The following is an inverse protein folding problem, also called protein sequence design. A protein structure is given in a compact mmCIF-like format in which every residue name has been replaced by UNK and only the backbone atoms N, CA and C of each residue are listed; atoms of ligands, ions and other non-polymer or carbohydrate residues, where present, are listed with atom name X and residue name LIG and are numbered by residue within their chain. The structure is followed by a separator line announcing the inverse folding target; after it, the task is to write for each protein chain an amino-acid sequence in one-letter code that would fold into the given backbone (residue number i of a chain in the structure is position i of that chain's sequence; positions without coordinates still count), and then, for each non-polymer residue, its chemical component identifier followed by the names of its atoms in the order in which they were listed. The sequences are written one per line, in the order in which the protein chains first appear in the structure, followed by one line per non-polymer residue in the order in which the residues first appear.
data_IF_477730790893
#
_entry.id   IF_477730790893
#
_cell.length_a   1.000
_cell.length_b   1.000
_cell.length_c   1.000
_cell.angle_alpha   90.00
_cell.angle_beta   90.00
_cell.angle_gamma   90.00
#
_symmetry.space_group_name_H-M   'P 1'
#
loop_
_entity.id
_entity.type
_entity.pdbx_description
1 polymer ?
#
# COMPACT_ATOMS: atom_id res chain seq x y z
N UNK A 1 8.13 7.02 -2.66
CA UNK A 1 8.25 8.71 -4.17
C UNK A 1 7.59 10.10 -3.27
N UNK A 2 6.67 9.80 -2.58
CA UNK A 2 6.14 11.66 -2.24
C UNK A 2 6.84 12.27 -1.42
N UNK A 3 7.27 10.86 0.27
CA UNK A 3 7.35 11.31 1.31
C UNK A 3 8.98 11.66 1.28
N UNK A 4 9.83 10.65 0.05
CA UNK A 4 11.23 10.71 0.20
C UNK A 4 12.07 11.29 -0.87
N UNK A 5 10.99 11.87 -1.93
CA UNK A 5 11.13 12.30 -2.99
C UNK A 5 12.52 11.23 -3.88
N UNK A 6 12.09 10.33 -3.45
CA UNK A 6 12.99 9.09 -4.14
C UNK A 6 11.91 8.21 -5.91
N UNK A 7 12.86 8.39 -6.93
CA UNK A 7 12.09 7.92 -8.22
C UNK A 7 11.39 6.52 -7.37
N UNK A 8 10.20 6.12 -8.33
CA UNK A 8 9.99 4.29 -8.34
C UNK A 8 10.69 3.50 -8.54
N UNK A 9 11.12 3.66 -9.26
CA UNK A 9 12.71 2.96 -10.46
C UNK A 9 13.37 2.70 -9.28
N UNK A 10 13.74 3.33 -8.00
CA UNK A 10 14.52 3.48 -6.77
C UNK A 10 13.73 2.85 -5.57
N UNK A 11 12.63 2.10 -5.88
CA UNK A 11 11.83 1.51 -4.92
C UNK A 11 11.42 0.08 -5.16
N UNK A 12 12.02 -0.34 -4.28
CA UNK A 12 12.45 -2.21 -4.32
C UNK A 12 11.04 -2.76 -3.03
N UNK A 13 10.84 -3.89 -4.07
CA UNK A 13 10.21 -4.32 -3.07
C UNK A 13 10.09 -5.58 -2.69
N UNK A 14 10.28 -6.27 -1.35
CA UNK A 14 10.56 -7.65 -0.65
C UNK A 14 9.44 -8.03 0.36
N UNK A 15 9.30 -9.88 -0.03
CA UNK A 15 8.52 -9.99 1.36
C UNK A 15 9.60 -10.60 2.12
N UNK A 16 8.90 -10.04 3.23
CA UNK A 16 9.47 -10.12 4.67
C UNK A 16 8.27 -10.88 5.57
N UNK A 17 8.43 -12.33 5.92
CA UNK A 17 6.70 -13.11 6.41
C UNK A 17 6.85 -12.49 7.75
N UNK A 18 8.03 -12.59 8.32
CA UNK A 18 8.14 -12.37 9.76
C UNK A 18 7.89 -10.60 10.20
N UNK A 19 7.78 -9.46 9.18
CA UNK A 19 7.67 -8.38 9.56
C UNK A 19 8.50 -7.74 10.72
N UNK A 20 9.35 -7.98 11.10
CA UNK A 20 10.52 -7.67 12.02
C UNK A 20 11.41 -6.68 11.29
N UNK A 21 11.86 -7.12 10.30
CA UNK A 21 12.60 -5.98 9.23
C UNK A 21 11.08 -4.56 9.03
N UNK A 22 11.01 -3.59 9.19
CA UNK A 22 10.26 -2.98 8.93
C UNK A 22 10.28 -1.99 7.53
N UNK A 23 11.64 -1.81 7.00
CA UNK A 23 12.48 -1.24 5.88
C UNK A 23 13.83 -1.58 5.54
N UNK A 24 14.16 -1.10 4.29
CA UNK A 24 15.71 -1.09 4.43
C UNK A 24 15.84 0.36 3.35
N UNK A 25 17.23 0.68 3.39
CA UNK A 25 17.91 1.71 2.71
C UNK A 25 19.15 1.36 1.80
N UNK A 26 19.49 1.47 0.64
CA UNK A 26 20.62 0.83 0.25
C UNK A 26 21.54 2.02 -0.18
N UNK A 27 22.56 1.93 0.25
CA UNK A 27 23.68 2.90 0.02
C UNK A 27 24.24 3.10 -1.19
N UNK A 28 24.97 4.39 -1.52
CA UNK A 28 25.69 4.29 -2.74
C UNK A 28 26.74 3.34 -2.72
N UNK A 29 27.44 3.49 -1.24
CA UNK A 29 28.62 2.52 -0.62
C UNK A 29 28.37 0.78 -0.95
N UNK A 30 27.17 0.04 -0.97
CA UNK A 30 26.49 -1.25 -1.10
C UNK A 30 25.99 -1.37 0.15
N UNK A 31 26.73 -0.47 1.06
CA UNK A 31 25.54 -0.94 3.01
C UNK A 31 24.28 -1.07 2.41
N UNK A 32 23.45 -1.24 3.36
CA UNK A 32 22.01 -1.57 3.68
C UNK A 32 21.86 -1.34 5.42
N UNK A 33 21.01 0.04 5.43
CA UNK A 33 20.24 -0.17 6.82
C UNK A 33 18.50 -0.65 6.60
N UNK A 34 18.67 -1.06 8.06
CA UNK A 34 17.74 -1.65 7.76
C UNK A 34 17.02 -0.74 9.82
N UNK A 35 15.63 -1.16 9.58
CA UNK A 35 15.33 -0.67 11.06
C UNK A 35 14.60 -2.13 11.28
N UNK A 36 14.62 -2.34 12.69
CA UNK A 36 14.24 -3.66 13.14
C UNK A 36 13.39 -3.67 14.60
N UNK A 37 11.83 -4.04 14.37
CA UNK A 37 11.64 -4.22 15.84
C UNK A 37 10.62 -5.31 15.72
N UNK A 38 9.78 -5.26 17.07
CA UNK A 38 8.58 -5.82 17.42
C UNK A 38 7.36 -4.93 16.87
N UNK A 39 6.16 -5.73 16.21
CA UNK A 39 5.09 -4.78 15.19
C UNK A 39 4.62 -4.21 16.71
N UNK A 40 5.09 -3.13 16.92
CA UNK A 40 4.25 -2.03 17.91
C UNK A 40 4.44 -0.63 17.52
N UNK A 41 3.43 0.23 16.91
CA UNK A 41 3.29 1.32 16.61
C UNK A 41 3.97 2.46 17.52
N UNK A 42 3.67 1.93 19.00
CA UNK A 42 4.02 3.04 20.26
C UNK A 42 5.27 3.49 19.59
N UNK A 43 6.70 2.22 18.55
CA UNK A 43 7.72 2.90 18.29
C UNK A 43 7.92 4.18 17.57
N UNK A 44 7.40 3.57 16.42
CA UNK A 44 7.33 4.76 15.06
C UNK A 44 6.61 6.22 15.56
N UNK A 45 5.61 6.70 16.49
CA UNK A 45 4.41 7.24 17.05
C UNK A 45 5.59 8.05 17.91
N UNK A 46 5.96 7.37 18.64
CA UNK A 46 6.92 7.87 19.40
C UNK A 46 8.69 8.80 19.10
N UNK A 47 8.59 7.86 17.81
CA UNK A 47 10.11 8.57 17.24
C UNK A 47 9.64 9.96 16.15
N UNK A 48 8.19 9.71 15.94
CA UNK A 48 7.52 11.07 14.73
C UNK A 48 7.37 12.21 15.70
N UNK A 49 7.31 11.92 17.28
CA UNK A 49 6.86 13.36 17.77
C UNK A 49 7.99 13.41 18.93
N UNK A 50 9.29 12.77 18.68
CA UNK A 50 10.40 13.39 19.43
C UNK A 50 11.68 13.54 19.00
N UNK A 51 11.47 13.25 17.23
CA UNK A 51 12.79 13.42 17.06
C UNK A 51 13.60 15.02 16.79
N UNK A 52 14.92 14.80 17.08
CA UNK A 52 15.96 13.64 16.59
C UNK A 52 16.28 12.64 17.86
N UNK A 53 15.84 13.63 18.97
CA UNK A 53 15.54 12.59 20.69
C UNK A 53 14.68 11.07 20.52
N UNK A 54 15.12 10.49 21.00
CA UNK A 54 14.55 9.54 21.72
C UNK A 54 13.94 9.16 23.33
N UNK A 55 12.85 8.90 23.39
CA UNK A 55 12.21 8.73 24.87
C UNK A 55 12.08 7.22 24.75
N UNK A 56 11.99 6.86 26.46
CA UNK A 56 11.76 5.94 26.70
C UNK A 56 10.12 5.42 26.51
N UNK A 57 9.74 4.50 25.77
CA UNK A 57 8.85 3.46 25.40
C UNK A 57 8.22 1.93 26.00
N UNK A 58 7.45 1.95 26.66
CA UNK A 58 7.11 0.50 27.62
C UNK A 58 7.28 -0.51 26.66
N UNK A 59 7.96 -0.92 26.10
CA UNK A 59 7.96 -1.96 24.81
C UNK A 59 8.93 -2.74 25.29
N UNK A 60 8.64 -4.41 24.29
CA UNK A 60 10.00 -5.79 24.78
C UNK A 60 10.82 -5.25 23.78
N UNK A 61 12.06 -4.76 24.22
CA UNK A 61 13.81 -4.86 23.13
C UNK A 61 13.17 -6.34 22.64
N UNK A 62 13.74 -5.83 21.52
CA UNK A 62 13.96 -6.90 20.30
C UNK A 62 14.95 -8.17 20.80
N UNK A 63 15.48 -9.36 21.02
CA UNK A 63 15.76 -10.51 21.24
C UNK A 63 16.01 -11.34 19.70
N UNK A 64 17.22 -10.95 19.37
CA UNK A 64 17.52 -11.37 18.19
C UNK A 64 17.70 -13.11 18.32
N UNK A 65 18.13 -13.35 19.17
CA UNK A 65 18.26 -14.63 20.01
C UNK A 65 17.40 -15.73 19.74
N UNK A 66 16.18 -15.18 20.48
CA UNK A 66 14.95 -15.57 20.27
C UNK A 66 14.45 -15.59 18.93
N UNK A 67 14.49 -14.72 18.48
CA UNK A 67 13.79 -14.86 16.85
C UNK A 67 14.02 -15.69 15.72
N UNK A 68 15.17 -16.61 16.08
CA UNK A 68 15.73 -17.35 15.11
C UNK A 68 15.81 -16.59 13.89
N UNK A 69 15.35 -17.03 12.64
CA UNK A 69 15.71 -16.79 11.03
C UNK A 69 14.67 -15.42 10.79
N UNK A 70 15.11 -14.71 9.87
CA UNK A 70 14.52 -13.60 8.82
C UNK A 70 14.44 -14.28 7.56
N UNK A 71 13.69 -14.38 6.87
CA UNK A 71 13.36 -14.41 5.64
C UNK A 71 12.88 -13.65 4.77
N UNK A 72 13.32 -13.81 3.20
CA UNK A 72 12.89 -12.19 2.39
C UNK A 72 13.12 -13.21 1.20
N UNK A 73 11.80 -13.14 0.08
CA UNK A 73 11.14 -13.37 -1.31
C UNK A 73 10.91 -12.48 -1.95
N UNK A 74 11.09 -12.86 -2.71
CA UNK A 74 10.53 -11.86 -4.10
C UNK A 74 8.88 -11.69 -4.00
N UNK A 75 8.48 -11.02 -4.71
CA UNK A 75 7.11 -10.30 -4.83
C UNK A 75 6.56 -11.48 -5.93
N UNK A 76 5.22 -11.90 -5.63
CA UNK A 76 4.96 -12.92 -6.83
C UNK A 76 3.55 -11.98 -7.65
N UNK A 77 3.46 -10.86 -8.39
CA UNK A 77 2.38 -9.63 -8.85
C UNK A 77 1.60 -10.50 -9.69
N UNK A 78 1.87 -12.18 -10.16
CA UNK A 78 0.87 -12.81 -10.78
C UNK A 78 -0.42 -13.08 -9.59
N UNK A 79 0.14 -13.34 -8.61
CA UNK A 79 -1.32 -13.80 -7.33
C UNK A 79 -1.24 -12.88 -6.89
N UNK A 80 -0.83 -11.63 -6.44
CA UNK A 80 -0.96 -10.72 -5.82
C UNK A 80 -0.97 -9.12 -7.14
N UNK A 81 -1.59 -9.24 -7.91
CA UNK A 81 -2.23 -8.56 -9.12
C UNK A 81 -2.28 -6.62 -8.36
N UNK A 82 -3.26 -6.88 -7.24
CA UNK A 82 -3.12 -5.47 -6.96
C UNK A 82 -1.83 -4.73 -6.74
N UNK A 83 -0.42 -5.06 -6.21
CA UNK A 83 1.20 -4.60 -6.25
C UNK A 83 1.44 -4.34 -7.86
N UNK A 84 1.02 -4.98 -8.84
CA UNK A 84 1.08 -4.13 -9.77
C UNK A 84 0.35 -3.37 -10.70
N UNK A 85 -0.83 -3.20 -10.19
CA UNK A 85 -2.13 -2.58 -10.32
C UNK A 85 -1.74 -0.82 -9.47
N UNK A 86 -1.19 -1.26 -8.27
CA UNK A 86 -0.38 -0.20 -7.49
C UNK A 86 0.48 0.78 -8.31
N UNK A 87 1.40 -0.41 -8.39
CA UNK A 87 2.50 0.54 -9.58
C UNK A 87 2.35 1.39 -10.39
N UNK A 88 1.21 0.48 -11.42
CA UNK A 88 0.84 1.45 -12.73
C UNK A 88 0.00 2.55 -12.23
N UNK A 89 -0.57 2.67 -10.65
CA UNK A 89 -1.52 3.65 -10.80
C UNK A 89 -0.43 4.78 -10.34
N UNK A 90 0.68 4.26 -9.49
CA UNK A 90 1.71 5.17 -8.90
C UNK A 90 2.37 5.94 -9.97
N UNK A 91 3.18 5.33 -10.82
CA UNK A 91 3.54 5.77 -12.18
C UNK A 91 2.80 6.80 -13.24
N UNK A 92 1.34 6.35 -13.21
CA UNK A 92 0.72 7.07 -13.80
C UNK A 92 0.62 8.18 -13.15
N UNK A 93 -0.22 8.44 -11.81
CA UNK A 93 0.16 9.77 -11.14
C UNK A 93 -1.46 10.46 -11.09
N UNK A 94 -1.36 11.82 -11.44
CA UNK A 94 -2.81 12.26 -11.46
C UNK A 94 -3.68 11.85 -10.41
N UNK A 95 -4.77 11.53 -11.00
CA UNK A 95 -6.22 11.08 -10.39
C UNK A 95 -6.46 9.72 -10.08
N UNK A 96 -4.97 8.73 -11.14
CA UNK A 96 -4.87 7.16 -10.98
C UNK A 96 -4.99 6.51 -9.56
N UNK A 97 -3.84 7.11 -8.98
CA UNK A 97 -3.66 6.62 -7.33
C UNK A 97 -5.48 6.66 -6.53
N UNK A 98 -5.97 8.15 -6.63
CA UNK A 98 -7.14 8.55 -6.02
C UNK A 98 -8.19 7.52 -6.70
N UNK A 99 -8.76 7.10 -7.94
CA UNK A 99 -9.52 5.87 -8.51
C UNK A 99 -9.01 4.86 -7.93
N UNK A 100 -7.92 4.41 -7.50
CA UNK A 100 -7.28 2.60 -7.40
C UNK A 100 -7.45 2.64 -6.00
N UNK A 101 -7.73 3.72 -5.11
CA UNK A 101 -7.54 4.28 -3.40
C UNK A 101 -9.23 3.52 -3.66
N UNK A 102 -10.14 4.27 -4.11
CA UNK A 102 -11.49 4.35 -4.42
C UNK A 102 -12.03 3.47 -4.48
N UNK A 103 -11.76 2.70 -5.33
CA UNK A 103 -12.36 1.33 -5.46
C UNK A 103 -11.72 -0.01 -5.09
N UNK A 104 -10.63 0.42 -4.44
CA UNK A 104 -10.16 -0.50 -3.52
C UNK A 104 -11.26 -0.73 -2.06
N UNK A 105 -11.35 0.29 -1.72
CA UNK A 105 -12.35 0.89 -0.86
C UNK A 105 -13.51 0.43 -0.46
N UNK A 106 -14.42 0.29 -1.97
CA UNK A 106 -15.68 0.12 -2.03
C UNK A 106 -15.75 -1.76 -2.40
N UNK A 107 -14.50 -2.04 -3.37
CA UNK A 107 -14.33 -3.66 -2.93
C UNK A 107 -14.29 -4.36 -2.38
N UNK A 108 -13.15 -3.86 -1.19
CA UNK A 108 -12.94 -4.85 -0.08
C UNK A 108 -14.43 -4.73 0.77
N UNK A 109 -14.93 -3.50 1.13
CA UNK A 109 -15.93 -3.57 1.61
C UNK A 109 -17.22 -4.47 0.98
N UNK A 110 -17.43 -4.69 -0.16
CA UNK A 110 -17.95 -5.45 -0.55
C UNK A 110 -17.79 -6.76 -0.87
N UNK A 111 -16.16 -7.06 -1.08
CA UNK A 111 -15.87 -8.09 0.04
C UNK A 111 -16.24 -8.57 1.45
N UNK A 112 -16.24 -8.20 2.06
CA UNK A 112 -16.08 -8.03 3.82
C UNK A 112 -17.56 -8.51 3.87
N UNK A 113 -18.84 -7.76 2.77
CA UNK A 113 -20.20 -7.68 2.92
C UNK A 113 -20.51 -9.18 2.42
N UNK A 114 -19.72 -9.81 2.03
CA UNK A 114 -20.12 -11.26 1.39
C UNK A 114 -21.03 -10.82 -0.12
N UNK A 115 -20.92 -9.77 -0.35
CA UNK A 115 -21.38 -8.91 -1.95
C UNK A 115 -19.79 -9.33 -3.27
N UNK A 116 -18.71 -9.79 -2.54
CA UNK A 116 -17.70 -9.77 -3.98
C UNK A 116 -16.72 -10.62 -3.51
N UNK A 117 -16.55 -11.67 -4.52
CA UNK A 117 -15.38 -12.78 -3.91
C UNK A 117 -13.89 -12.21 -4.08
N UNK A 118 -13.18 -12.73 -3.39
CA UNK A 118 -12.02 -12.19 -2.64
C UNK A 118 -11.16 -11.83 -4.24
N UNK A 119 -10.98 -12.75 -5.27
CA UNK A 119 -10.32 -12.86 -6.46
C UNK A 119 -11.07 -11.54 -7.09
N UNK A 120 -12.19 -11.03 -7.57
CA UNK A 120 -12.73 -10.25 -8.13
C UNK A 120 -12.53 -8.63 -7.26
N UNK A 121 -11.57 -8.53 -6.58
CA UNK A 121 -10.96 -7.45 -5.40
C UNK A 121 -10.15 -6.72 -6.78
N UNK A 122 -9.58 -7.56 -6.96
CA UNK A 122 -8.13 -6.57 -8.02
C UNK A 122 -9.26 -6.45 -9.47
N UNK A 123 -9.65 -7.42 -9.92
CA UNK A 123 -10.41 -7.14 -11.37
C UNK A 123 -11.24 -5.76 -11.31
N UNK A 124 -12.59 -5.58 -9.82
CA UNK A 124 -12.76 -3.79 -9.55
C UNK A 124 -12.38 -2.57 -9.98
N UNK A 125 -10.77 -3.34 -9.51
CA UNK A 125 -9.98 -2.01 -9.18
C UNK A 125 -9.38 -1.14 -10.60
N UNK A 126 -9.08 -2.24 -11.46
CA UNK A 126 -8.31 -2.58 -12.86
C UNK A 126 -9.21 -1.67 -13.32
N UNK A 127 -10.51 -2.52 -14.03
CA UNK A 127 -11.47 -2.19 -14.54
C UNK A 127 -12.19 -0.70 -13.95
N UNK A 128 -12.33 0.00 -13.27
CA UNK A 128 -12.21 1.50 -12.92
C UNK A 128 -11.50 2.04 -13.30
N UNK A 129 -9.64 1.88 -13.14
CA UNK A 129 -8.89 2.55 -14.02
C UNK A 129 -9.18 2.34 -15.11
N UNK A 130 -9.79 1.26 -16.04
CA UNK A 130 -9.44 1.50 -17.37
C UNK A 130 -10.71 2.49 -17.93
N UNK A 131 -11.61 2.62 -16.81
CA UNK A 131 -13.14 3.20 -17.67
C UNK A 131 -12.91 4.67 -17.33
N UNK A 132 -11.87 4.83 -16.32
CA UNK A 132 -11.68 6.67 -15.44
C UNK A 132 -10.68 6.97 -16.27
N UNK A 133 -10.65 7.99 -16.64
CA UNK A 133 -9.61 8.69 -17.66
C UNK A 133 -8.50 9.24 -16.31
N UNK A 134 -7.26 9.25 -16.36
CA UNK A 134 -6.54 9.70 -15.43
C UNK A 134 -6.73 11.50 -15.68
N UNK A 135 -6.57 12.06 -15.10
CA UNK A 135 -6.95 13.49 -15.20
C UNK A 135 -5.57 14.46 -14.15
N UNK A 136 -4.78 15.32 -14.75
CA UNK A 136 -4.45 15.85 -13.59
C UNK A 136 -4.69 16.47 -12.46
N UNK A 137 -4.26 16.37 -11.29
CA UNK A 137 -5.13 17.43 -10.17
C UNK A 137 -4.39 18.48 -10.21
N UNK A 138 -5.38 19.41 -9.75
CA UNK A 138 -5.24 20.82 -9.62
C UNK A 138 -5.46 21.41 -8.40
N UNK A 139 -6.59 20.59 -7.49
CA UNK A 139 -7.16 21.09 -6.39
C UNK A 139 -7.90 19.78 -4.98
N UNK A 140 -8.01 20.21 -4.28
CA UNK A 140 -8.52 19.05 -3.31
C UNK A 140 -10.01 18.48 -3.63
N UNK A 141 -10.71 19.69 -4.06
CA UNK A 141 -11.70 19.46 -4.64
C UNK A 141 -12.48 18.29 -5.93
N UNK A 142 -11.29 18.81 -6.66
CA UNK A 142 -10.87 17.86 -7.95
C UNK A 142 -10.42 16.30 -7.30
N UNK A 143 -9.98 15.98 -6.84
CA UNK A 143 -9.63 14.89 -5.56
C UNK A 143 -11.17 14.19 -5.22
N UNK A 144 -11.98 14.86 -4.57
CA UNK A 144 -12.82 14.80 -4.00
C UNK A 144 -13.93 14.23 -5.33
N UNK A 145 -14.01 14.75 -6.42
CA UNK A 145 -14.90 14.28 -7.62
C UNK A 145 -14.29 13.05 -8.44
N UNK A 146 -13.10 13.07 -7.90
CA UNK A 146 -12.64 11.87 -8.69
C UNK A 146 -12.97 10.51 -7.74
N UNK A 147 -12.47 10.69 -6.68
CA UNK A 147 -13.13 9.89 -5.80
C UNK A 147 -14.29 9.30 -5.72
N UNK A 148 -15.60 10.41 -5.84
CA UNK A 148 -16.82 10.37 -5.45
C UNK A 148 -17.32 9.16 -7.04
N UNK A 149 -16.45 9.94 -8.12
CA UNK A 149 -16.87 9.00 -9.65
C UNK A 149 -16.26 7.73 -9.38
N UNK A 150 -15.04 7.50 -9.00
CA UNK A 150 -14.16 6.02 -8.88
C UNK A 150 -15.36 5.47 -7.95
N UNK A 151 -15.50 5.49 -6.82
CA UNK A 151 -16.68 4.86 -5.81
C UNK A 151 -17.94 4.37 -6.83
N UNK A 152 -18.40 5.17 -7.60
CA UNK A 152 -19.92 5.14 -8.24
C UNK A 152 -20.00 4.15 -9.44
N UNK A 153 -18.40 4.23 -10.26
CA UNK A 153 -18.22 3.25 -11.45
C UNK A 153 -17.63 1.64 -10.19
N UNK A 154 -16.88 1.53 -9.45
CA UNK A 154 -17.01 0.44 -8.52
C UNK A 154 -17.72 -0.33 -7.72
N UNK A 155 -18.91 0.63 -7.61
CA UNK A 155 -20.03 -0.22 -7.19
C UNK A 155 -20.93 -0.42 -7.97
N UNK A 156 -20.90 0.07 -9.28
CA UNK A 156 -21.64 -0.44 -10.60
C UNK A 156 -20.64 -1.97 -11.06
N UNK A 157 -19.83 -1.74 -11.23
CA UNK A 157 -18.55 -3.35 -11.43
C UNK A 157 -19.33 -4.29 -10.11
N UNK A 158 -19.38 -4.06 -9.02
CA UNK A 158 -19.52 -4.80 -7.81
C UNK A 158 -20.89 -4.93 -7.96
N UNK A 159 -22.10 -4.67 -8.47
CA UNK A 159 -23.78 -4.89 -8.02
C UNK A 159 -23.28 -6.00 -9.50
N UNK A 160 -23.03 -5.76 -11.11
CA UNK A 160 -22.41 -6.84 -11.56
C UNK A 160 -21.99 -7.92 -11.50
N UNK A 161 -21.55 -8.47 -10.43
CA UNK A 161 -20.04 -9.65 -9.78
C UNK A 161 -21.04 -10.09 -8.66
N UNK A 162 -22.35 -9.80 -8.33
CA UNK A 162 -22.86 -10.40 -7.07
C UNK A 162 -22.98 -11.68 -6.85
N UNK A 163 -22.54 -12.61 -6.18
CA UNK A 163 -23.08 -13.96 -6.59
C UNK A 163 -24.48 -14.02 -6.08
N UNK A 164 -24.74 -14.77 -7.04
CA UNK A 164 -26.35 -15.54 -6.79
C UNK A 164 -26.46 -16.33 -5.45
#
# INVERSE_FOLDING_TARGET
HHLFGTPYEQIDIVVHPQSIVHSLVQLCDGATLAHLGYPDMRVPISYALHHPERVDVPIRPLDLVELGALTFEPVDEETFSCLRIAREAAHAGGTAPCTMNAANEVAVHAFLGRRLRFLDIAAVIEETLELLPRQPVHSFEALGEADAEARRVAAELVAERTPA
#
